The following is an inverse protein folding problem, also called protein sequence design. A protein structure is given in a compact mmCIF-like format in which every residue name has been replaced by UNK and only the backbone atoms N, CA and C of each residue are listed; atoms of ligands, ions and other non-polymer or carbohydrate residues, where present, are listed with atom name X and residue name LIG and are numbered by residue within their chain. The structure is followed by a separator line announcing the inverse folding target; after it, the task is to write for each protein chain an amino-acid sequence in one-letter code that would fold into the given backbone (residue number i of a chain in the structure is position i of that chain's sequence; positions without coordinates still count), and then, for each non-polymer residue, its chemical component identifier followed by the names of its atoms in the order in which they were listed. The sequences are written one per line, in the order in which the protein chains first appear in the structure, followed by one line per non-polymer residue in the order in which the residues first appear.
data_IF_821132065722
#
_entry.id   IF_821132065722
#
_cell.length_a   1.000
_cell.length_b   1.000
_cell.length_c   1.000
_cell.angle_alpha   90.00
_cell.angle_beta   90.00
_cell.angle_gamma   90.00
#
_symmetry.space_group_name_H-M   'P 1'
#
loop_
_entity.id
_entity.type
_entity.pdbx_description
1 polymer ?
#
# COMPACT_ATOMS: atom_id res chain seq x y z
N UNK A 1 -1.52 31.29 -22.45
CA UNK A 1 -1.74 30.29 -23.68
C UNK A 1 -0.51 29.09 -23.58
N UNK A 2 -0.35 28.51 -22.26
CA UNK A 2 0.61 27.94 -22.43
C UNK A 2 0.80 26.60 -21.28
N UNK A 3 -0.25 26.93 -20.02
CA UNK A 3 -0.80 25.46 -19.40
C UNK A 3 -0.85 24.04 -19.61
N UNK A 4 -1.29 24.02 -21.28
CA UNK A 4 -1.97 23.01 -22.04
C UNK A 4 -0.72 22.15 -22.41
N UNK A 5 -0.05 22.68 -22.91
CA UNK A 5 1.30 21.99 -23.89
C UNK A 5 2.77 21.71 -22.75
N UNK A 6 2.39 21.83 -21.62
CA UNK A 6 3.43 21.96 -20.67
C UNK A 6 2.86 20.54 -20.18
N UNK A 7 1.33 20.39 -19.91
CA UNK A 7 0.52 19.45 -19.24
C UNK A 7 0.20 17.91 -19.94
N UNK A 8 0.34 18.33 -21.75
CA UNK A 8 0.66 17.37 -22.60
C UNK A 8 2.00 16.95 -23.12
N UNK A 9 3.34 17.36 -22.42
CA UNK A 9 4.46 17.14 -22.68
C UNK A 9 4.88 16.29 -21.59
N UNK A 10 3.93 16.19 -20.36
CA UNK A 10 4.24 15.56 -19.14
C UNK A 10 3.21 14.59 -19.22
N UNK A 11 1.98 14.27 -20.11
CA UNK A 11 1.39 13.13 -20.08
C UNK A 11 2.41 12.34 -21.39
N UNK A 12 2.72 12.95 -22.19
CA UNK A 12 3.30 12.36 -23.22
C UNK A 12 4.89 11.16 -22.86
N UNK A 13 5.24 12.15 -22.04
CA UNK A 13 6.70 11.58 -20.90
C UNK A 13 6.39 10.22 -20.12
N UNK A 14 5.42 10.87 -19.21
CA UNK A 14 4.99 10.00 -18.33
C UNK A 14 4.26 8.40 -19.27
N UNK A 15 3.95 8.40 -20.33
CA UNK A 15 3.14 7.46 -21.05
C UNK A 15 4.41 6.35 -21.62
N UNK A 16 5.49 7.11 -21.88
CA UNK A 16 6.70 7.18 -22.72
C UNK A 16 7.38 6.13 -21.60
N UNK A 17 7.58 6.94 -20.76
CA UNK A 17 8.25 5.85 -18.86
C UNK A 17 7.56 4.92 -18.65
N UNK A 18 5.97 4.78 -18.94
CA UNK A 18 5.68 3.69 -18.17
C UNK A 18 5.59 2.45 -19.49
N UNK A 19 5.74 2.90 -20.68
CA UNK A 19 5.51 1.94 -21.83
C UNK A 19 6.64 1.68 -21.79
N UNK A 20 7.82 2.18 -21.86
CA UNK A 20 8.96 1.52 -21.72
C UNK A 20 9.45 0.56 -20.44
N UNK A 21 8.71 1.16 -19.01
CA UNK A 21 8.98 0.30 -18.43
C UNK A 21 8.31 -1.43 -18.36
N UNK A 22 7.43 -1.41 -18.85
CA UNK A 22 6.50 -2.51 -19.50
C UNK A 22 7.18 -3.01 -20.36
N UNK A 23 7.79 -3.02 -21.93
CA UNK A 23 8.38 -3.37 -22.40
C UNK A 23 9.43 -4.15 -21.60
N UNK A 24 10.19 -3.58 -20.66
CA UNK A 24 11.30 -4.14 -20.12
C UNK A 24 11.21 -5.35 -19.04
N UNK A 25 9.82 -4.97 -18.41
CA UNK A 25 9.18 -6.04 -17.68
C UNK A 25 8.92 -7.20 -18.45
N UNK A 26 8.34 -6.77 -19.25
CA UNK A 26 8.23 -8.27 -20.75
C UNK A 26 9.05 -9.19 -21.11
N UNK A 27 10.31 -8.15 -21.37
CA UNK A 27 11.44 -8.80 -22.14
C UNK A 27 11.62 -9.38 -21.54
N UNK A 28 12.55 -8.78 -19.80
CA UNK A 28 13.12 -9.83 -18.89
C UNK A 28 12.38 -10.93 -18.55
N UNK A 29 10.68 -11.26 -18.59
CA UNK A 29 10.11 -12.22 -18.52
C UNK A 29 10.44 -13.34 -19.54
N UNK A 30 10.15 -13.04 -20.63
CA UNK A 30 11.18 -13.93 -21.71
C UNK A 30 12.48 -14.72 -21.55
N UNK A 31 13.24 -13.84 -21.26
CA UNK A 31 14.80 -14.09 -21.10
C UNK A 31 15.28 -14.88 -19.69
N UNK A 32 14.11 -14.95 -18.48
CA UNK A 32 14.57 -15.89 -17.23
C UNK A 32 14.14 -17.40 -17.27
N UNK A 33 14.64 -18.28 -17.32
CA UNK A 33 14.61 -19.79 -16.83
C UNK A 33 13.84 -19.97 -16.38
N UNK A 34 12.94 -20.95 -16.37
CA UNK A 34 11.51 -21.25 -15.40
C UNK A 34 11.74 -21.52 -13.81
N UNK A 35 13.10 -21.54 -13.06
CA UNK A 35 13.56 -21.82 -12.30
C UNK A 35 13.89 -21.04 -11.37
N UNK A 36 14.52 -19.43 -12.01
CA UNK A 36 14.58 -18.14 -11.22
C UNK A 36 13.15 -17.63 -11.22
N UNK A 37 12.15 -17.86 -12.44
CA UNK A 37 11.28 -17.70 -12.20
C UNK A 37 9.95 -18.24 -11.45
N UNK A 38 10.59 -19.10 -10.52
CA UNK A 38 10.09 -20.08 -9.71
C UNK A 38 10.02 -18.73 -8.42
N UNK A 39 11.16 -18.80 -8.07
CA UNK A 39 11.99 -18.28 -6.71
C UNK A 39 11.59 -16.73 -6.36
N UNK A 40 11.39 -15.34 -7.92
CA UNK A 40 10.83 -14.65 -8.02
C UNK A 40 9.84 -14.25 -8.10
N UNK A 41 8.70 -15.06 -7.94
CA UNK A 41 7.28 -15.09 -7.78
C UNK A 41 6.70 -15.30 -6.43
N UNK A 42 7.45 -16.42 -5.79
CA UNK A 42 6.93 -16.49 -4.14
C UNK A 42 6.56 -14.76 -3.65
N UNK A 43 5.32 -15.59 -3.00
CA UNK A 43 4.27 -14.29 -2.44
C UNK A 43 5.11 -14.11 -1.42
N UNK A 44 6.08 -15.00 -0.98
CA UNK A 44 7.10 -14.37 -0.06
C UNK A 44 7.82 -13.77 0.20
N UNK A 45 8.32 -14.22 -1.42
CA UNK A 45 9.19 -13.45 -2.02
C UNK A 45 10.83 -14.97 -1.83
N UNK A 46 10.50 -15.71 -1.17
CA UNK A 46 11.76 -16.64 -0.77
C UNK A 46 12.22 -16.18 0.46
N UNK A 47 11.36 -15.35 1.27
CA UNK A 47 11.97 -14.82 2.81
C UNK A 47 12.00 -15.11 3.74
N UNK A 48 12.00 -15.82 5.21
CA UNK A 48 12.04 -16.49 6.02
C UNK A 48 10.85 -15.21 6.79
N UNK A 49 10.28 -15.36 8.06
CA UNK A 49 8.82 -14.66 8.47
C UNK A 49 9.71 -13.35 9.02
N UNK A 50 11.26 -13.37 9.99
CA UNK A 50 11.22 -12.51 10.38
C UNK A 50 11.65 -11.67 9.40
N UNK A 51 12.71 -11.74 8.75
CA UNK A 51 12.94 -10.76 7.31
C UNK A 51 11.87 -10.08 6.76
N UNK A 52 11.30 -11.01 6.26
CA UNK A 52 9.58 -10.48 5.46
C UNK A 52 9.04 -9.60 6.48
N UNK A 53 8.89 -9.58 7.79
CA UNK A 53 8.32 -8.75 8.38
C UNK A 53 9.13 -7.01 8.65
N UNK A 54 10.47 -7.63 9.05
CA UNK A 54 11.08 -6.40 8.86
C UNK A 54 11.09 -5.19 7.51
N UNK A 55 11.35 -5.91 6.76
CA UNK A 55 10.63 -5.25 5.18
C UNK A 55 9.52 -4.56 5.00
N UNK A 56 8.58 -5.35 5.95
CA UNK A 56 7.24 -4.99 5.66
C UNK A 56 7.25 -3.57 6.42
N UNK A 57 7.76 -3.73 7.93
CA UNK A 57 7.60 -2.40 8.83
C UNK A 57 8.27 -1.42 7.80
N UNK A 58 9.25 -1.35 7.55
CA UNK A 58 10.21 -0.30 6.49
C UNK A 58 9.40 -0.04 5.88
N UNK A 59 8.91 -0.78 5.09
CA UNK A 59 8.59 -0.38 3.96
C UNK A 59 6.64 0.71 4.12
N UNK A 60 6.09 -0.08 5.21
CA UNK A 60 4.82 0.63 5.33
C UNK A 60 5.08 1.85 6.62
N UNK A 61 6.04 2.42 7.18
CA UNK A 61 6.66 3.25 7.54
C UNK A 61 7.05 4.34 6.72
N UNK A 62 7.94 3.60 5.52
CA UNK A 62 8.51 4.80 4.34
C UNK A 62 7.05 5.31 3.62
N UNK A 63 5.75 4.47 3.55
CA UNK A 63 5.00 4.87 2.81
C UNK A 63 3.55 5.26 3.01
N UNK A 64 2.92 4.95 4.29
CA UNK A 64 1.78 5.23 5.05
C UNK A 64 2.15 5.96 6.11
N UNK A 65 3.53 6.35 6.80
CA UNK A 65 3.77 7.52 8.09
C UNK A 65 3.37 8.92 7.26
N UNK A 66 3.76 9.41 6.10
CA UNK A 66 3.31 10.01 5.28
C UNK A 66 1.62 10.86 5.64
N UNK A 67 1.02 9.32 5.38
CA UNK A 67 -0.68 9.88 5.61
C UNK A 67 -1.31 10.30 6.81
N UNK A 68 -0.31 9.24 7.97
CA UNK A 68 -0.68 9.34 9.01
C UNK A 68 0.26 10.84 9.65
N UNK A 69 1.07 11.73 8.91
CA UNK A 69 1.65 12.52 9.75
C UNK A 69 0.52 14.01 9.50
N UNK A 70 0.28 13.78 8.67
CA UNK A 70 -0.95 14.86 7.86
C UNK A 70 -1.93 14.99 9.47
N UNK A 71 -2.50 13.95 10.04
CA UNK A 71 -3.11 13.44 11.04
C UNK A 71 -2.38 14.11 12.48
N UNK A 72 -1.18 13.32 12.26
CA UNK A 72 -0.60 14.07 13.90
C UNK A 72 -0.27 15.58 13.75
N UNK A 73 0.19 15.84 13.10
CA UNK A 73 0.39 17.24 12.95
C UNK A 73 -1.13 18.19 13.25
N UNK A 74 -1.86 17.79 12.82
CA UNK A 74 -3.57 18.05 13.59
C UNK A 74 -3.43 18.14 15.20
N UNK A 75 -3.39 16.79 15.04
CA UNK A 75 -3.76 16.33 16.52
C UNK A 75 -2.58 17.02 17.65
N UNK A 76 -1.38 17.52 17.05
CA UNK A 76 -0.34 18.28 18.23
C UNK A 76 -0.67 19.23 17.94
N UNK A 77 -1.21 20.42 16.75
CA UNK A 77 -1.72 21.67 17.20
C UNK A 77 -2.83 21.80 17.86
N UNK A 78 -4.21 20.57 18.01
CA UNK A 78 -5.20 20.43 18.94
C UNK A 78 -4.89 20.39 20.43
N UNK A 79 -3.33 19.58 20.72
CA UNK A 79 -3.24 18.88 21.89
C UNK A 79 -2.25 20.30 22.40
N UNK A 80 -1.39 21.27 21.45
CA UNK A 80 -0.57 22.27 22.00
C UNK A 80 -1.98 23.05 22.47
N UNK A 81 -2.84 23.83 21.77
CA UNK A 81 -4.24 24.36 22.70
C UNK A 81 -4.97 23.97 23.67
N UNK A 82 -4.60 22.43 23.96
CA UNK A 82 -4.93 21.91 24.65
C UNK A 82 -4.39 22.12 26.37
N UNK A 83 -3.30 22.01 26.00
CA UNK A 83 -2.11 22.01 26.79
C UNK A 83 -1.54 23.67 27.63
N UNK A 84 -1.98 24.46 26.83
CA UNK A 84 -2.04 25.98 27.29
C UNK A 84 -3.22 26.24 27.88
N UNK A 85 -4.21 25.28 27.85
CA UNK A 85 -5.62 25.33 29.01
C UNK A 85 -5.79 24.22 30.12
N UNK A 86 -4.65 23.57 30.24
CA UNK A 86 -4.12 22.56 31.53
C UNK A 86 -5.19 21.64 30.99
N UNK A 87 -5.41 21.03 30.29
CA UNK A 87 -6.03 20.20 30.05
C UNK A 87 -4.89 18.59 29.54
N UNK A 88 -6.01 17.55 30.04
CA UNK A 88 -5.28 16.06 29.77
C UNK A 88 -4.30 15.84 28.45
N UNK A 89 -3.34 15.70 28.49
CA UNK A 89 -2.63 15.98 27.13
C UNK A 89 -1.97 14.00 26.90
N UNK A 90 -2.12 13.83 25.96
CA UNK A 90 -1.94 12.39 25.53
C UNK A 90 -0.72 12.23 24.24
N UNK A 91 0.53 11.66 24.62
CA UNK A 91 1.92 11.86 23.82
C UNK A 91 1.62 10.77 22.38
N UNK A 92 1.89 12.00 21.36
CA UNK A 92 1.73 11.38 20.49
C UNK A 92 2.50 9.94 19.98
N UNK A 93 3.32 9.58 20.58
CA UNK A 93 4.22 8.48 20.93
C UNK A 93 3.29 7.29 21.02
N UNK A 94 1.78 7.11 21.82
CA UNK A 94 0.90 6.36 21.86
C UNK A 94 0.23 6.24 20.16
N UNK A 95 0.18 7.13 19.66
CA UNK A 95 -0.89 7.26 18.10
C UNK A 95 0.26 6.19 17.65
N UNK A 96 1.49 6.46 17.46
CA UNK A 96 2.84 5.75 16.81
C UNK A 96 2.92 4.36 16.92
N UNK A 97 2.64 4.29 18.02
CA UNK A 97 3.00 2.78 18.82
C UNK A 97 2.14 1.90 18.56
N UNK A 98 0.66 2.19 18.57
CA UNK A 98 -0.62 1.48 18.22
C UNK A 98 -0.81 1.36 16.95
N UNK A 99 -0.40 2.06 15.74
CA UNK A 99 -0.27 2.19 14.44
C UNK A 99 0.65 0.76 14.08
N UNK A 100 1.77 1.29 14.82
CA UNK A 100 3.14 0.13 14.27
C UNK A 100 2.66 -1.30 14.77
N UNK A 101 1.53 -1.48 15.52
CA UNK A 101 1.07 -2.69 15.86
C UNK A 101 -0.06 -3.07 15.23
N UNK A 102 -0.71 -2.21 15.07
CA UNK A 102 -1.38 -2.76 13.82
C UNK A 102 -0.75 -3.43 12.55
N UNK A 103 -0.16 -2.45 12.45
CA UNK A 103 1.10 -2.74 11.22
C UNK A 103 1.64 -4.04 11.13
N UNK A 104 2.05 -4.00 11.99
CA UNK A 104 3.23 -5.78 13.06
C UNK A 104 1.72 -6.87 12.91
N UNK A 105 0.65 -6.63 13.18
CA UNK A 105 -0.21 -7.80 12.98
C UNK A 105 -0.77 -8.09 11.58
N UNK A 106 -1.13 -6.90 11.05
CA UNK A 106 -1.32 -7.26 9.40
C UNK A 106 -0.10 -7.97 8.90
N UNK A 107 1.22 -7.18 8.62
CA UNK A 107 2.38 -8.08 8.53
C UNK A 107 2.04 -9.44 8.19
N UNK A 108 1.81 -9.69 9.72
CA UNK A 108 1.90 -11.60 9.91
C UNK A 108 0.76 -12.16 9.40
N UNK A 109 0.01 -11.61 9.47
CA UNK A 109 -1.76 -12.00 8.95
C UNK A 109 -0.64 -12.27 7.37
N UNK A 110 -0.63 -10.87 6.39
CA UNK A 110 -0.08 -11.09 5.39
C UNK A 110 1.04 -11.90 4.86
N UNK A 111 2.09 -12.31 5.75
CA UNK A 111 3.10 -13.40 5.10
C UNK A 111 2.68 -14.65 5.49
N UNK A 112 1.17 -15.32 6.40
CA UNK A 112 0.67 -16.23 7.04
C UNK A 112 0.15 -16.72 5.53
N UNK A 113 -1.04 -16.02 5.12
CA UNK A 113 -1.73 -15.87 3.69
C UNK A 113 -0.96 -16.02 2.60
N UNK A 114 0.16 -15.24 2.47
CA UNK A 114 1.49 -15.40 1.14
C UNK A 114 1.86 -16.75 1.19
N UNK A 115 2.60 -17.45 2.86
CA UNK A 115 2.86 -19.08 3.27
C UNK A 115 1.90 -20.10 2.84
N UNK A 116 0.25 -19.55 3.33
CA UNK A 116 -0.45 -20.30 3.18
C UNK A 116 -0.93 -20.31 1.36
N UNK A 117 -1.11 -19.37 0.62
CA UNK A 117 -1.43 -19.26 -0.87
C UNK A 117 -0.27 -20.47 -1.64
N UNK A 118 1.21 -20.43 -1.11
CA UNK A 118 2.50 -20.77 -1.72
C UNK A 118 1.84 -22.36 -1.49
N UNK A 119 1.84 -22.91 0.03
CA UNK A 119 1.41 -24.17 -0.02
C UNK A 119 0.27 -24.73 -0.65
N UNK A 120 -0.77 -23.95 -1.06
CA UNK A 120 -1.88 -24.66 -1.42
C UNK A 120 -1.66 -24.61 -3.22
N UNK A 121 -1.33 -23.51 -3.42
CA UNK A 121 -0.78 -23.65 -5.00
C UNK A 121 0.50 -24.76 -5.54
N UNK A 122 1.00 -25.17 -4.75
CA UNK A 122 1.86 -26.50 -4.90
C UNK A 122 0.82 -27.68 -4.51
N UNK A 123 0.01 -27.61 -3.38
CA UNK A 123 -0.75 -29.17 -3.59
C UNK A 123 -1.58 -29.20 -4.75
N UNK A 124 -2.69 -28.16 -5.34
CA UNK A 124 -3.30 -28.01 -6.48
C UNK A 124 -2.88 -28.11 -7.43
N UNK A 125 -1.40 -28.09 -7.70
CA UNK A 125 -0.60 -27.72 -9.02
C UNK A 125 -1.02 -26.73 -9.53
N UNK A 126 -1.73 -25.55 -9.47
CA UNK A 126 -1.81 -24.59 -9.87
C UNK A 126 -0.87 -23.77 -10.96
N UNK A 127 -1.41 -23.77 -12.38
CA UNK A 127 -0.54 -23.51 -13.27
C UNK A 127 -0.09 -21.92 -13.10
N UNK A 128 1.67 -21.34 -13.69
CA UNK A 128 1.66 -19.88 -13.55
C UNK A 128 0.83 -19.45 -14.18
N UNK A 129 0.15 -19.90 -15.63
CA UNK A 129 -0.72 -18.97 -16.22
C UNK A 129 -2.17 -18.45 -15.18
N UNK A 130 -2.75 -19.94 -15.05
CA UNK A 130 -3.59 -19.57 -13.63
C UNK A 130 -3.44 -18.65 -12.97
N UNK A 131 -2.37 -18.41 -12.31
CA UNK A 131 -1.98 -17.61 -11.20
C UNK A 131 -2.49 -16.29 -11.85
N UNK A 132 -1.33 -16.44 -13.10
CA UNK A 132 -1.57 -15.04 -13.69
C UNK A 132 -2.71 -13.99 -13.95
N UNK A 133 -3.32 -15.24 -14.38
CA UNK A 133 -5.00 -14.39 -14.78
C UNK A 133 -5.49 -14.20 -13.34
N UNK A 134 -5.32 -14.79 -12.58
CA UNK A 134 -6.49 -14.54 -10.94
C UNK A 134 -5.48 -12.92 -11.05
N UNK A 135 -4.37 -12.90 -11.00
CA UNK A 135 -3.66 -12.07 -10.70
C UNK A 135 -3.82 -10.96 -11.59
N UNK A 136 -4.10 -11.06 -13.28
CA UNK A 136 -5.32 -9.72 -13.92
C UNK A 136 -6.23 -9.41 -13.71
N UNK A 137 -7.12 -10.74 -13.24
CA UNK A 137 -8.41 -10.19 -12.57
C UNK A 137 -8.52 -9.46 -11.18
N UNK A 138 -7.60 -9.50 -10.15
CA UNK A 138 -7.60 -8.73 -9.16
C UNK A 138 -6.66 -7.17 -9.23
N UNK A 139 -6.37 -7.17 -9.91
CA UNK A 139 -5.31 -5.53 -10.66
C UNK A 139 -6.83 -5.17 -11.50
N UNK A 140 -7.23 -5.63 -11.98
CA UNK A 140 -8.51 -4.69 -13.25
C UNK A 140 -9.72 -4.59 -12.19
N UNK A 141 -9.69 -5.48 -11.35
CA UNK A 141 -10.87 -5.18 -9.55
C UNK A 141 -10.38 -3.82 -9.02
N UNK A 142 -8.93 -3.93 -8.89
CA UNK A 142 -8.37 -2.66 -8.30
C UNK A 142 -8.30 -1.52 -9.00
N UNK A 143 -7.90 -1.69 -9.82
CA UNK A 143 -8.38 -0.33 -11.11
C UNK A 143 -9.36 0.16 -11.16
N UNK A 144 -10.35 -0.81 -11.73
CA UNK A 144 -11.99 -0.69 -11.48
C UNK A 144 -12.54 0.01 -10.56
N UNK A 145 -11.93 -0.25 -8.95
CA UNK A 145 -12.24 0.04 -7.65
C UNK A 145 -11.88 1.86 -7.70
N UNK A 146 -10.22 1.92 -7.79
CA UNK A 146 -9.49 2.48 -8.08
C UNK A 146 -9.98 4.31 -8.63
N UNK A 147 -10.41 3.89 -9.95
CA UNK A 147 -11.29 4.76 -11.26
C UNK A 147 -12.58 5.26 -10.66
N UNK A 148 -13.42 4.24 -9.73
CA UNK A 148 -14.78 4.61 -9.55
C UNK A 148 -14.91 5.74 -8.76
N UNK A 149 -16.60 6.34 -8.48
CA UNK A 149 -16.75 7.43 -7.59
C UNK A 149 -16.94 7.13 -6.79
N UNK A 150 -17.08 5.76 -5.95
CA UNK A 150 -17.05 4.89 -5.12
C UNK A 150 -15.93 5.44 -3.74
N UNK A 151 -14.98 5.15 -4.72
CA UNK A 151 -13.91 5.64 -3.88
C UNK A 151 -13.46 7.28 -3.07
N UNK A 152 -14.06 7.83 -4.37
CA UNK A 152 -14.50 9.46 -3.40
C UNK A 152 -15.43 9.75 -2.37
N UNK A 153 -16.60 8.84 -2.74
CA UNK A 153 -17.30 8.49 -2.05
C UNK A 153 -17.18 7.96 -0.09
N UNK A 154 -16.50 6.86 -0.63
CA UNK A 154 -15.77 6.25 0.82
C UNK A 154 -14.82 7.10 1.31
N UNK A 155 -13.97 7.88 0.51
CA UNK A 155 -12.50 8.88 1.08
C UNK A 155 -13.56 9.94 1.41
N UNK A 156 -14.19 11.18 1.13
CA UNK A 156 -14.97 11.74 1.91
C UNK A 156 -15.47 11.47 2.89
N UNK A 157 -16.48 10.18 3.24
CA UNK A 157 -16.60 9.75 4.68
C UNK A 157 -15.61 9.30 6.05
N UNK A 158 -14.75 8.76 5.34
CA UNK A 158 -13.60 8.28 6.22
C UNK A 158 -12.48 9.30 6.12
N UNK A 159 -12.34 10.36 5.87
CA UNK A 159 -11.31 11.76 5.76
C UNK A 159 -12.16 12.87 6.41
N UNK A 160 -13.14 12.69 6.63
CA UNK A 160 -13.64 13.71 7.46
C UNK A 160 -13.39 14.44 8.80
N UNK A 161 -12.32 14.90 9.07
CA UNK A 161 -11.74 15.22 10.60
C UNK A 161 -12.27 15.45 11.37
N UNK A 162 -13.35 16.33 11.28
CA UNK A 162 -14.15 17.12 11.60
C UNK A 162 -15.54 17.04 12.39
N UNK A 163 -15.63 15.45 11.93
CA UNK A 163 -17.08 14.37 12.07
C UNK A 163 -16.45 13.95 13.15
N UNK A 164 -15.71 13.02 13.35
CA UNK A 164 -15.41 12.54 14.37
C UNK A 164 -14.72 13.08 15.64
N UNK A 165 -13.99 14.32 15.26
CA UNK A 165 -13.56 15.49 16.35
C UNK A 165 -14.71 15.79 17.17
N UNK A 166 -16.11 16.33 16.56
CA UNK A 166 -16.99 17.25 16.70
C UNK A 166 -18.38 16.20 17.27
N UNK A 167 -18.49 15.06 17.54
CA UNK A 167 -19.30 13.87 17.39
C UNK A 167 -18.56 13.14 18.78
N UNK A 168 -17.42 12.71 19.22
CA UNK A 168 -17.19 11.39 19.91
C UNK A 168 -16.06 12.00 21.22
N UNK A 169 -16.57 13.30 21.44
CA UNK A 169 -15.79 14.26 22.41
C UNK A 169 -16.77 14.96 23.28
#
# INVERSE_FOLDING_TARGET
MAPTLQRYIILALLIAIAAAAWTLLVWQQMGMDADMRMEMYALTMGMKAPLFLAIWMIMMIAMMFPTAASMILTFHEVQAGKQSRGETFVSSWVFVAGYMLVWGVMGVIAFAGAAGAEMLAGHVGLSAATAARIGGALLMIGGAYQLSPLKDLCLAKCRTPIGFILTSW
#
